data_IF_162720663730
#
_entry.id   IF_162720663730
#
_cell.length_a   1.000
_cell.length_b   1.000
_cell.length_c   1.000
_cell.angle_alpha   90.00
_cell.angle_beta   90.00
_cell.angle_gamma   90.00
#
_symmetry.space_group_name_H-M   'P 1'
#
loop_
_entity.id
_entity.type
_entity.pdbx_description
1 polymer ?
#
# COMPACT_ATOMS: atom_id res chain seq x y z
N UNK A 1 -28.51 2.02 -0.98
CA UNK A 1 -27.74 1.76 -0.58
C UNK A 1 -26.78 1.96 -1.08
N UNK A 2 -26.93 1.84 -1.21
CA UNK A 2 -26.20 1.84 -1.43
C UNK A 2 -25.09 1.64 -2.18
N UNK A 3 -25.76 1.62 -1.89
CA UNK A 3 -24.84 1.84 -1.52
C UNK A 3 -23.99 2.11 -2.39
N UNK A 4 -24.16 1.61 -2.37
CA UNK A 4 -23.39 1.68 -2.87
C UNK A 4 -23.19 1.69 -2.80
N UNK A 5 -22.26 1.14 -2.90
CA UNK A 5 -21.66 1.07 -3.57
C UNK A 5 -20.75 1.40 -3.42
N UNK A 6 -19.98 1.44 -3.16
CA UNK A 6 -19.33 1.43 -3.48
C UNK A 6 -18.61 1.24 -4.40
N UNK A 7 -18.75 1.06 -4.64
CA UNK A 7 -18.07 0.90 -5.56
C UNK A 7 -17.62 0.94 -6.16
N UNK A 8 -18.02 1.05 -6.54
CA UNK A 8 -17.33 1.01 -7.15
C UNK A 8 -15.62 0.73 -7.33
N UNK A 9 -15.63 0.01 -6.61
CA UNK A 9 -14.60 -0.67 -6.67
C UNK A 9 -13.61 0.51 -6.41
N UNK A 10 -13.64 1.35 -5.73
CA UNK A 10 -12.89 2.43 -5.26
C UNK A 10 -12.01 2.36 -3.81
N UNK A 11 -12.76 2.09 -2.86
CA UNK A 11 -12.63 2.27 -2.27
C UNK A 11 -13.47 1.02 -0.95
N UNK A 12 -12.70 0.03 -1.07
CA UNK A 12 -13.54 -1.30 -0.12
C UNK A 12 -11.78 -1.12 1.00
N UNK A 13 -12.81 -1.69 1.80
CA UNK A 13 -12.85 -1.78 3.67
C UNK A 13 -11.55 -1.16 3.54
N UNK A 14 -10.56 -1.89 3.04
CA UNK A 14 -9.05 -1.39 3.20
C UNK A 14 -8.28 -1.42 2.57
N UNK A 15 -9.06 -0.98 1.01
CA UNK A 15 -7.93 -0.56 -0.36
C UNK A 15 -8.77 1.05 -0.87
N UNK A 16 -7.94 1.94 -0.96
CA UNK A 16 -8.41 3.18 -1.52
C UNK A 16 -7.29 3.17 -2.62
N UNK A 17 -8.27 3.45 -3.55
CA UNK A 17 -7.64 4.44 -4.92
C UNK A 17 -7.32 5.90 -4.48
N UNK A 18 -5.60 5.83 -4.89
CA UNK A 18 -5.10 7.08 -4.77
C UNK A 18 -4.40 7.52 -5.92
N UNK A 19 -4.21 8.73 -5.94
CA UNK A 19 -3.66 9.62 -6.92
C UNK A 19 -2.86 10.68 -6.37
N UNK A 20 -2.79 11.43 -7.27
CA UNK A 20 -1.65 12.81 -6.60
C UNK A 20 -2.56 13.84 -5.96
N UNK A 21 -4.06 13.92 -6.31
CA UNK A 21 -4.77 14.43 -5.48
C UNK A 21 -5.39 14.02 -4.49
N UNK A 22 -4.79 12.82 -3.87
CA UNK A 22 -5.15 12.58 -2.57
C UNK A 22 -4.09 11.87 -1.63
N UNK A 23 -2.71 11.67 -2.63
CA UNK A 23 -1.40 11.25 -1.58
C UNK A 23 -1.31 12.04 -0.15
N UNK A 24 -1.37 12.73 -0.30
CA UNK A 24 -0.84 13.56 1.02
C UNK A 24 -1.83 13.16 1.87
N UNK A 25 -3.28 13.07 1.75
CA UNK A 25 -4.13 12.78 2.53
C UNK A 25 -4.10 11.48 3.37
N UNK A 26 -3.66 10.23 1.98
CA UNK A 26 -3.60 9.07 2.34
C UNK A 26 -2.54 8.43 2.75
N UNK A 27 -1.42 8.68 2.08
CA UNK A 27 -0.02 8.16 2.20
C UNK A 27 0.93 9.12 3.22
N UNK A 28 0.75 10.28 2.83
CA UNK A 28 1.75 11.19 3.58
C UNK A 28 1.94 11.41 4.63
N UNK A 29 0.03 11.62 5.26
CA UNK A 29 -0.31 11.72 6.86
C UNK A 29 -0.47 10.70 7.64
N UNK A 30 -0.61 9.03 6.67
CA UNK A 30 -1.17 8.39 7.29
C UNK A 30 -0.43 7.67 9.07
N UNK A 31 -1.19 7.42 10.05
CA UNK A 31 -0.21 6.92 11.11
C UNK A 31 0.34 5.85 11.06
N UNK A 32 -0.66 4.84 10.36
CA UNK A 32 -0.12 3.31 10.40
C UNK A 32 0.54 3.70 9.02
N UNK A 33 1.78 2.69 8.82
CA UNK A 33 2.15 2.17 7.78
C UNK A 33 1.31 1.92 6.60
N UNK A 34 1.90 2.34 5.14
CA UNK A 34 1.04 2.04 3.92
C UNK A 34 1.47 1.14 3.32
N UNK A 35 0.78 0.52 2.45
CA UNK A 35 1.58 -0.05 1.39
C UNK A 35 0.63 0.55 0.35
N UNK A 36 1.65 0.90 -0.98
CA UNK A 36 1.13 1.14 -2.02
C UNK A 36 1.45 0.20 -3.43
N UNK A 37 0.29 -0.21 -4.27
CA UNK A 37 0.66 -1.24 -4.99
C UNK A 37 0.90 0.05 -6.51
N UNK A 38 1.80 -0.44 -6.79
CA UNK A 38 1.96 0.75 -8.24
C UNK A 38 1.71 -0.53 -9.30
N UNK A 39 0.07 -0.27 -10.32
CA UNK A 39 0.22 -0.79 -11.54
C UNK A 39 0.01 -0.41 -12.42
N UNK A 40 -0.20 -1.38 -13.76
CA UNK A 40 -0.87 -0.74 -14.76
C UNK A 40 -1.86 -1.87 -15.30
N UNK A 41 -2.77 -1.09 -15.87
CA UNK A 41 -4.33 -2.05 -16.45
C UNK A 41 -3.99 -3.09 -17.72
N UNK A 42 -3.17 -2.72 -18.47
CA UNK A 42 -2.19 -3.60 -19.66
C UNK A 42 -1.23 -4.84 -18.90
N UNK A 43 -1.10 -4.97 -17.86
CA UNK A 43 0.15 -5.14 -17.22
C UNK A 43 -0.79 -6.98 -16.63
N UNK A 44 -0.46 -8.12 -17.37
CA UNK A 44 -0.78 -9.25 -16.44
C UNK A 44 -0.95 -9.47 -14.95
N UNK A 45 0.68 -9.00 -14.90
CA UNK A 45 0.88 -9.70 -13.55
C UNK A 45 0.73 -8.49 -12.46
N UNK A 46 0.41 -7.56 -13.23
CA UNK A 46 -0.51 -6.44 -12.29
C UNK A 46 -2.18 -7.16 -11.68
N UNK A 47 -2.57 -7.64 -12.87
CA UNK A 47 -4.03 -7.92 -12.85
C UNK A 47 -3.93 -9.09 -11.76
N UNK A 48 -3.12 -9.77 -11.63
CA UNK A 48 -2.95 -11.27 -10.70
C UNK A 48 -2.57 -10.92 -9.58
N UNK A 49 -1.59 -9.70 -9.46
CA UNK A 49 -1.35 -9.57 -7.89
C UNK A 49 -2.53 -8.21 -7.05
N UNK A 50 -3.55 -7.94 -8.14
CA UNK A 50 -4.79 -7.12 -7.46
C UNK A 50 -5.92 -8.12 -6.63
N UNK A 51 -5.71 -9.19 -7.31
CA UNK A 51 -6.89 -10.17 -6.22
C UNK A 51 -5.85 -10.42 -4.99
N UNK A 52 -4.77 -10.91 -4.96
CA UNK A 52 -3.94 -11.03 -3.82
C UNK A 52 -4.10 -9.70 -2.93
N UNK A 53 -3.72 -8.70 -3.14
CA UNK A 53 -3.60 -7.59 -2.60
C UNK A 53 -4.39 -7.37 -2.07
N UNK A 54 -6.15 -7.48 -2.60
CA UNK A 54 -7.25 -7.32 -2.29
C UNK A 54 -7.45 -7.97 -0.70
N UNK A 55 -7.05 -9.18 -1.15
CA UNK A 55 -7.24 -10.45 -0.22
C UNK A 55 -6.72 -9.75 0.99
N UNK A 56 -5.66 -9.51 0.98
CA UNK A 56 -4.16 -9.11 1.99
C UNK A 56 -4.82 -7.77 2.87
N UNK A 57 -5.30 -6.88 2.46
CA UNK A 57 -5.84 -5.78 3.04
C UNK A 57 -7.08 -6.07 3.85
N UNK A 58 -7.81 -7.14 3.40
CA UNK A 58 -8.82 -7.29 4.54
C UNK A 58 -8.06 -7.93 5.82
N UNK A 59 -6.97 -8.63 6.00
CA UNK A 59 -6.47 -9.50 6.93
C UNK A 59 -5.54 -8.37 7.70
N UNK A 60 -5.54 -6.72 7.20
CA UNK A 60 -4.35 -6.08 8.52
C UNK A 60 -5.39 -4.53 8.26
N UNK A 61 -6.84 -4.74 8.20
CA UNK A 61 -7.71 -3.97 8.55
C UNK A 61 -6.89 -3.47 10.25
N UNK A 62 -7.05 -1.74 10.27
CA UNK A 62 -6.45 -1.03 11.35
C UNK A 62 -4.96 -1.47 11.88
N UNK A 63 -4.60 -1.92 10.87
CA UNK A 63 -2.40 -1.75 11.33
C UNK A 63 -2.13 -1.87 10.14
N UNK A 64 -2.40 -1.80 8.85
CA UNK A 64 -1.70 -1.50 7.29
C UNK A 64 -3.03 -0.92 6.72
N UNK A 65 -2.33 0.44 6.38
CA UNK A 65 -3.68 0.61 4.99
C UNK A 65 -3.10 0.34 4.04
N UNK A 66 -3.92 0.00 2.75
CA UNK A 66 -3.66 -0.76 1.54
C UNK A 66 -3.85 0.42 0.52
N UNK A 67 -3.19 0.64 -0.78
CA UNK A 67 -3.36 1.62 -1.68
C UNK A 67 -3.21 1.00 -3.12
N UNK A 68 -3.80 2.36 -3.69
CA UNK A 68 -3.13 1.26 -5.24
C UNK A 68 -3.55 2.63 -6.07
N UNK A 69 -2.09 2.53 -7.20
CA UNK A 69 -2.09 3.93 -7.97
C UNK A 69 -2.09 3.25 -9.21
N UNK A 70 -2.54 3.46 -10.00
CA UNK A 70 -2.09 3.09 -11.42
C UNK A 70 -1.64 4.56 -12.00
N UNK A 71 -0.25 3.53 -12.73
CA UNK A 71 0.79 4.56 -13.14
C UNK A 71 0.48 5.14 -14.73
N UNK A 72 -0.22 4.54 -15.03
CA UNK A 72 -0.86 5.52 -16.10
C UNK A 72 -1.22 6.66 -16.08
N UNK A 73 -2.23 6.71 -15.07
CA UNK A 73 -2.77 7.97 -14.65
C UNK A 73 -1.73 8.98 -13.46
N UNK A 74 -1.29 8.59 -12.74
CA UNK A 74 -0.40 8.96 -12.66
C UNK A 74 1.13 8.89 -12.50
N UNK A 75 1.49 9.06 -13.35
CA UNK A 75 3.19 9.00 -13.95
C UNK A 75 3.61 10.15 -12.54
N UNK A 76 3.27 11.33 -12.43
CA UNK A 76 4.07 12.18 -11.31
C UNK A 76 4.53 11.40 -10.07
N UNK A 77 3.88 10.66 -9.78
CA UNK A 77 4.08 9.50 -8.14
C UNK A 77 4.37 8.67 -8.95
N UNK A 78 4.58 8.15 -9.93
CA UNK A 78 5.72 6.87 -10.39
C UNK A 78 7.06 7.24 -10.37
N UNK A 79 7.34 8.77 -11.31
CA UNK A 79 8.16 9.02 -11.07
C UNK A 79 9.26 9.75 -10.02
N UNK A 80 8.35 10.30 -8.68
CA UNK A 80 8.50 10.44 -7.33
C UNK A 80 9.23 9.66 -7.16
N UNK A 81 8.71 8.05 -7.32
CA UNK A 81 9.16 7.07 -5.98
C UNK A 81 10.02 6.16 -7.15
N UNK A 82 10.09 6.82 -8.37
CA UNK A 82 11.52 6.10 -9.08
C UNK A 82 10.72 4.58 -9.48
N UNK A 83 9.30 4.34 -9.68
CA UNK A 83 9.01 3.64 -9.85
C UNK A 83 9.02 2.94 -11.40
N UNK A 84 10.29 1.80 -11.71
CA UNK A 84 10.52 1.77 -13.24
C UNK A 84 9.67 0.32 -13.79
N UNK A 85 8.86 -0.62 -13.03
CA UNK A 85 8.63 -1.55 -13.74
C UNK A 85 6.93 -2.04 -12.52
N UNK A 86 6.00 -2.01 -13.34
CA UNK A 86 4.81 -2.62 -12.70
C UNK A 86 4.94 -4.56 -12.23
N UNK A 87 3.68 -5.05 -11.42
CA UNK A 87 3.62 -4.31 -10.51
C UNK A 87 4.85 -4.39 -9.37
N UNK A 88 4.66 -2.79 -8.57
CA UNK A 88 5.69 -2.50 -7.40
C UNK A 88 4.91 -2.22 -6.19
N UNK A 89 5.36 -3.18 -4.91
CA UNK A 89 4.62 -2.98 -3.53
C UNK A 89 5.41 -1.76 -3.01
N UNK A 90 5.66 -0.50 -2.55
CA UNK A 90 6.21 0.06 -2.07
C UNK A 90 5.46 0.72 -0.69
N UNK A 91 6.13 0.49 0.35
CA UNK A 91 5.77 0.15 1.83
C UNK A 91 6.58 1.88 2.32
N UNK A 92 5.43 2.61 3.03
CA UNK A 92 5.25 3.67 3.68
C UNK A 92 5.48 3.86 5.15
N UNK A 93 6.15 4.58 5.78
CA UNK A 93 5.55 5.34 7.14
C UNK A 93 5.78 6.15 7.03
N UNK A 94 5.08 7.25 7.54
CA UNK A 94 5.16 8.66 8.18
C UNK A 94 5.55 9.51 6.31
N UNK A 95 5.22 8.81 5.40
CA UNK A 95 5.28 9.62 4.08
C UNK A 95 6.38 9.13 3.71
N UNK A 96 7.04 7.94 4.26
CA UNK A 96 8.81 8.18 3.64
C UNK A 96 8.73 6.57 3.36
N UNK A 97 9.48 6.47 2.29
CA UNK A 97 9.20 4.82 1.54
C UNK A 97 10.38 4.15 2.00
N UNK A 98 10.09 3.13 2.85
CA UNK A 98 11.55 2.29 3.40
C UNK A 98 11.54 0.97 2.82
N UNK A 99 10.55 0.37 1.84
CA UNK A 99 10.87 -1.00 1.47
C UNK A 99 10.20 -1.71 0.23
N UNK A 100 10.84 -1.94 -0.66
CA UNK A 100 9.82 -2.25 -1.80
C UNK A 100 9.89 -3.63 -2.23
N UNK A 101 8.76 -4.01 -3.09
CA UNK A 101 9.23 -5.60 -3.69
C UNK A 101 8.23 -5.02 -5.18
N UNK A 102 9.36 -5.66 -6.50
CA UNK A 102 9.30 -5.67 -7.10
C UNK A 102 8.52 -6.68 -7.85
N UNK A 103 7.94 -6.56 -8.86
CA UNK A 103 6.59 -8.36 -9.64
C UNK A 103 5.70 -8.44 -8.79
N UNK A 104 5.32 -9.67 -9.35
CA UNK A 104 4.50 -10.35 -8.75
C UNK A 104 5.00 -11.91 -7.42
N UNK A 105 4.14 -11.77 -6.78
CA UNK A 105 4.63 -12.72 -5.42
C UNK A 105 3.60 -13.28 -4.74
N UNK A 106 3.68 -14.59 -4.02
CA UNK A 106 2.99 -15.53 -3.82
C UNK A 106 2.28 -14.66 -2.34
N UNK A 107 0.86 -15.04 -2.29
CA UNK A 107 0.08 -14.45 -1.21
C UNK A 107 0.69 -15.07 0.28
N UNK A 108 1.31 -15.97 0.86
CA UNK A 108 2.56 -16.44 1.95
C UNK A 108 3.03 -15.70 2.16
N UNK A 109 3.94 -14.97 1.29
CA UNK A 109 5.42 -14.86 1.22
C UNK A 109 4.94 -13.20 1.34
N UNK A 110 4.42 -12.69 0.83
CA UNK A 110 3.96 -11.23 0.93
C UNK A 110 3.13 -11.06 2.38
N UNK A 111 2.53 -12.14 2.77
CA UNK A 111 1.95 -11.69 4.09
C UNK A 111 2.55 -11.98 5.45
N UNK A 112 3.80 -12.34 5.01
CA UNK A 112 4.88 -12.76 6.04
C UNK A 112 5.60 -11.42 6.07
N UNK A 113 5.90 -11.33 4.92
CA UNK A 113 6.61 -9.80 4.37
C UNK A 113 6.06 -8.48 5.54
N UNK A 114 4.57 -8.16 5.57
CA UNK A 114 3.63 -7.43 6.05
C UNK A 114 3.77 -7.81 7.56
N UNK A 115 3.55 -8.85 7.96
CA UNK A 115 3.58 -9.26 9.36
C UNK A 115 5.28 -8.92 9.99
N UNK A 116 6.15 -9.43 9.43
CA UNK A 116 7.80 -8.79 9.71
C UNK A 116 7.90 -7.49 9.93
N UNK A 117 7.02 -6.76 8.91
CA UNK A 117 7.21 -4.82 8.84
C UNK A 117 6.34 -4.59 9.92
N UNK A 118 5.13 -5.22 10.51
CA UNK A 118 4.22 -4.52 11.43
C UNK A 118 5.35 -4.81 12.86
N UNK A 119 5.89 -6.30 12.57
CA UNK A 119 6.45 -6.10 14.12
C UNK A 119 7.82 -5.25 14.45
N UNK A 120 8.37 -4.95 13.12
CA UNK A 120 9.39 -3.97 13.56
C UNK A 120 9.22 -2.60 14.11
N UNK A 121 6.95 -2.04 13.06
CA UNK A 121 6.99 -0.34 13.51
C UNK A 121 6.63 -0.99 14.64
N UNK A 122 5.92 -1.88 15.71
CA UNK A 122 5.64 -1.85 16.91
C UNK A 122 6.81 -1.83 17.71
N UNK A 123 7.82 -2.40 17.58
CA UNK A 123 9.27 -2.46 18.14
C UNK A 123 9.79 -1.24 17.83
N UNK A 124 9.95 -0.04 17.23
CA UNK A 124 10.16 1.10 16.77
C UNK A 124 9.58 2.12 17.91
N UNK A 125 7.72 1.96 17.56
CA UNK A 125 7.15 2.64 18.82
C UNK A 125 7.47 2.76 19.98
N UNK A 126 7.40 1.53 20.29
CA UNK A 126 8.14 0.75 21.72
C UNK A 126 9.51 1.84 22.17
N UNK A 127 10.46 1.51 21.54
CA UNK A 127 11.68 2.33 21.99
C UNK A 127 11.53 3.48 22.04
N UNK A 128 10.60 4.16 20.74
CA UNK A 128 10.50 5.63 20.99
C UNK A 128 9.88 6.14 22.43
N UNK A 129 9.10 5.58 22.69
CA UNK A 129 8.55 5.67 23.96
C UNK A 129 9.09 5.56 25.29
N UNK A 130 9.92 4.53 25.23
CA UNK A 130 11.40 4.65 25.98
C UNK A 130 11.86 5.10 26.47
N UNK A 131 12.61 5.82 24.97
CA UNK A 131 13.29 6.80 25.23
C UNK A 131 13.00 8.25 26.12
N UNK A 132 14.32 8.53 27.06
CA UNK A 132 13.45 9.67 27.77
C UNK A 132 14.46 10.93 27.13
N UNK A 133 13.93 11.03 26.13
CA UNK A 133 14.05 12.43 25.38
C UNK A 133 13.92 13.32 26.18
#
# INVERSE_FOLDING_TARGET
MSSELPTEGTDLVNLVTVSSANWDAVVKTSELPVVVNFWAPWCPHSEKLAATFQSLSHRFIGRMKFARVNTDENKDLAARYGIMSVPTLLYFYQGRPYFQVIGDAPKHQLESEMDHILAQHKRCLSRSSERPE
#
